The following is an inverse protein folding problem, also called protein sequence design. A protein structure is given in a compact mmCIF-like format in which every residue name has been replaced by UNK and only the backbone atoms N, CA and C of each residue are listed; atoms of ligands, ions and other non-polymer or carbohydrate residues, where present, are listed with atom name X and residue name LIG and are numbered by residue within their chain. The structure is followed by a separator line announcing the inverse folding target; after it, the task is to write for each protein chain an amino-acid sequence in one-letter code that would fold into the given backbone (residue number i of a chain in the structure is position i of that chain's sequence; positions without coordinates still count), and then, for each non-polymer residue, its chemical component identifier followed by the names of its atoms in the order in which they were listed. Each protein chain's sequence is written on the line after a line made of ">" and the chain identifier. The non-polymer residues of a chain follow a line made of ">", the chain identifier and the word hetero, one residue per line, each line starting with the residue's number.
data_IF_311229579431
#
_entry.id   IF_311229579431
#
_cell.length_a   1.000
_cell.length_b   1.000
_cell.length_c   1.000
_cell.angle_alpha   90.00
_cell.angle_beta   90.00
_cell.angle_gamma   90.00
#
_symmetry.space_group_name_H-M   'P 1'
#
loop_
_entity.id
_entity.type
_entity.pdbx_description
1 polymer ?
#
# COMPACT_ATOMS: atom_id res chain seq x y z
N UNK A 1 12.61 -5.99 4.23
CA UNK A 1 12.69 -7.56 5.13
C UNK A 1 13.00 -8.74 4.99
N UNK A 2 13.79 -8.49 3.50
CA UNK A 2 14.66 -9.51 2.98
C UNK A 2 16.31 -9.21 3.29
N UNK A 3 17.05 -7.74 2.70
CA UNK A 3 17.97 -7.90 2.62
C UNK A 3 18.92 -7.70 3.99
N UNK A 4 18.59 -7.29 5.10
CA UNK A 4 19.13 -7.28 6.68
C UNK A 4 19.15 -8.61 7.39
N UNK A 5 17.86 -10.05 7.18
CA UNK A 5 17.96 -10.78 7.47
C UNK A 5 18.72 -12.02 6.62
N UNK A 6 18.81 -11.45 5.60
CA UNK A 6 20.14 -12.27 4.55
C UNK A 6 21.29 -12.33 4.97
N UNK A 7 21.97 -10.88 5.28
CA UNK A 7 23.11 -10.22 4.98
C UNK A 7 23.59 -10.76 6.73
N UNK A 8 22.77 -11.01 8.14
CA UNK A 8 23.14 -11.26 8.62
C UNK A 8 22.90 -13.08 9.12
N UNK A 9 22.45 -13.72 8.16
CA UNK A 9 22.69 -15.14 8.27
C UNK A 9 23.48 -15.61 6.92
N UNK A 10 24.10 -15.09 6.54
CA UNK A 10 25.28 -15.44 4.90
C UNK A 10 23.74 -15.55 4.28
N UNK A 11 22.71 -15.65 4.11
CA UNK A 11 22.15 -15.78 2.66
C UNK A 11 22.39 -15.19 1.78
N UNK A 12 21.79 -15.47 0.27
CA UNK A 12 22.03 -14.95 -0.80
C UNK A 12 20.83 -14.05 -1.51
N UNK A 13 20.84 -12.81 -1.81
CA UNK A 13 19.71 -12.55 -2.27
C UNK A 13 19.68 -12.36 -3.82
N UNK A 14 18.56 -12.78 -4.27
CA UNK A 14 18.51 -12.75 -5.72
C UNK A 14 17.43 -11.77 -6.31
N UNK A 15 18.00 -10.41 -6.60
CA UNK A 15 17.08 -9.44 -6.71
C UNK A 15 16.35 -9.45 -8.21
N UNK A 16 15.41 -8.61 -8.08
CA UNK A 16 14.54 -8.77 -9.17
C UNK A 16 14.04 -7.14 -9.82
N UNK A 17 14.86 -6.99 -10.79
CA UNK A 17 14.84 -5.18 -11.02
C UNK A 17 13.11 -4.93 -12.02
N UNK A 18 13.07 -3.90 -12.57
CA UNK A 18 11.91 -3.22 -13.30
C UNK A 18 11.95 -4.07 -14.52
N UNK A 19 13.24 -4.27 -15.35
CA UNK A 19 13.56 -4.13 -16.50
C UNK A 19 13.20 -5.95 -16.80
N UNK A 20 13.73 -6.79 -15.65
CA UNK A 20 12.86 -8.05 -15.77
C UNK A 20 11.52 -8.30 -15.33
N UNK A 21 10.90 -7.28 -14.66
CA UNK A 21 9.26 -7.26 -14.11
C UNK A 21 8.98 -6.66 -15.88
N UNK A 22 9.52 -6.49 -16.03
CA UNK A 22 8.98 -5.70 -17.87
C UNK A 22 8.99 -6.74 -19.01
N UNK A 23 9.42 -7.88 -18.47
CA UNK A 23 9.78 -8.87 -19.67
C UNK A 23 9.48 -9.74 -18.91
N UNK A 24 8.21 -10.35 -18.89
CA UNK A 24 7.84 -11.86 -18.26
C UNK A 24 8.97 -13.21 -18.26
N UNK A 25 9.19 -13.05 -19.77
CA UNK A 25 10.06 -14.43 -20.01
C UNK A 25 11.71 -14.21 -19.76
N UNK A 26 12.01 -13.33 -19.22
CA UNK A 26 13.55 -13.00 -18.67
C UNK A 26 13.38 -13.37 -17.42
N UNK A 27 12.04 -12.72 -16.77
CA UNK A 27 11.28 -12.90 -15.30
C UNK A 27 11.08 -14.32 -14.60
N UNK A 28 10.77 -15.09 -15.48
CA UNK A 28 10.39 -16.62 -15.20
C UNK A 28 11.62 -17.56 -15.82
N UNK A 29 12.66 -17.20 -16.80
CA UNK A 29 14.04 -17.71 -16.56
C UNK A 29 14.91 -17.28 -15.57
N UNK A 30 14.85 -16.50 -14.71
CA UNK A 30 15.10 -15.53 -13.94
C UNK A 30 15.28 -16.89 -12.62
N UNK A 31 13.68 -16.19 -11.96
CA UNK A 31 13.39 -17.19 -11.38
C UNK A 31 13.14 -19.14 -10.98
N UNK A 32 13.19 -19.68 -12.22
CA UNK A 32 13.95 -20.88 -12.07
C UNK A 32 15.01 -21.06 -12.11
N UNK A 33 16.02 -20.23 -12.28
CA UNK A 33 17.39 -20.35 -12.30
C UNK A 33 18.00 -19.66 -10.64
N UNK A 34 17.08 -19.22 -9.80
CA UNK A 34 17.57 -19.03 -8.55
C UNK A 34 17.71 -19.37 -7.14
N UNK A 35 16.76 -20.61 -7.55
CA UNK A 35 17.16 -21.77 -6.02
C UNK A 35 16.26 -21.15 -4.86
N UNK A 36 15.44 -20.23 -5.23
CA UNK A 36 15.14 -19.73 -3.72
C UNK A 36 13.93 -20.42 -2.83
N UNK A 37 14.32 -19.58 -1.61
CA UNK A 37 13.48 -20.82 -0.31
C UNK A 37 12.40 -19.18 0.24
N UNK A 38 12.92 -18.32 -0.26
CA UNK A 38 11.94 -16.97 0.46
C UNK A 38 12.04 -16.26 -0.18
N UNK A 39 10.81 -16.03 -0.49
CA UNK A 39 9.93 -15.18 -1.85
C UNK A 39 9.73 -13.94 -0.67
N UNK A 40 9.78 -12.52 -0.95
CA UNK A 40 9.11 -11.66 -0.38
C UNK A 40 8.71 -10.15 -0.90
N UNK A 41 7.65 -10.32 -1.10
CA UNK A 41 7.10 -9.04 -2.34
C UNK A 41 5.78 -8.83 -1.63
N UNK A 42 5.01 -7.66 -2.58
CA UNK A 42 3.91 -7.42 -2.69
C UNK A 42 2.82 -8.44 -2.64
N UNK A 43 1.34 -8.59 -2.44
CA UNK A 43 1.01 -9.23 -3.04
C UNK A 43 0.71 -9.13 -4.77
N UNK A 44 0.31 -8.43 -4.87
CA UNK A 44 0.53 -8.05 -6.48
C UNK A 44 1.59 -7.95 -7.19
N UNK A 45 2.70 -8.28 -6.54
CA UNK A 45 3.51 -8.75 -7.67
C UNK A 45 3.51 -10.68 -7.90
N UNK A 46 2.97 -10.98 -6.79
CA UNK A 46 3.06 -12.55 -6.92
C UNK A 46 1.85 -13.05 -7.89
N UNK A 47 1.00 -11.92 -7.58
CA UNK A 47 -0.80 -12.36 -8.17
C UNK A 47 -0.14 -12.22 -10.09
N UNK A 48 0.75 -10.99 -10.25
CA UNK A 48 0.98 -10.76 -11.32
C UNK A 48 1.76 -12.51 -11.85
N UNK A 49 2.57 -13.02 -11.37
CA UNK A 49 3.14 -14.55 -11.26
C UNK A 49 2.66 -15.21 -11.41
N UNK A 50 1.55 -15.19 -10.64
CA UNK A 50 0.27 -16.62 -10.88
C UNK A 50 -0.46 -16.38 -11.97
N UNK A 51 -0.24 -15.34 -12.83
CA UNK A 51 -0.79 -15.19 -14.17
C UNK A 51 -0.26 -16.04 -15.22
N UNK A 52 1.03 -16.64 -14.87
CA UNK A 52 1.98 -17.57 -15.33
C UNK A 52 1.40 -19.17 -15.19
N UNK A 53 1.26 -20.16 -15.84
CA UNK A 53 0.59 -21.38 -15.53
C UNK A 53 1.75 -22.26 -14.55
N UNK A 54 3.50 -21.98 -15.51
CA UNK A 54 4.21 -22.68 -14.45
C UNK A 54 4.66 -22.26 -13.34
N UNK A 55 4.42 -20.70 -12.59
CA UNK A 55 4.67 -20.92 -11.64
C UNK A 55 4.17 -21.23 -10.51
N UNK A 56 5.18 -22.61 -10.07
CA UNK A 56 4.23 -23.47 -9.27
C UNK A 56 5.69 -24.26 -8.27
N UNK A 57 5.88 -25.35 -7.52
CA UNK A 57 6.34 -25.81 -7.13
C UNK A 57 7.03 -26.54 -7.86
N UNK A 58 7.04 -26.91 -9.50
CA UNK A 58 8.05 -27.44 -10.43
C UNK A 58 8.80 -26.22 -10.51
N UNK A 59 8.71 -25.12 -10.99
CA UNK A 59 9.31 -24.06 -11.09
C UNK A 59 10.32 -23.74 -9.91
N UNK A 60 9.75 -23.87 -8.63
CA UNK A 60 10.67 -23.11 -7.69
C UNK A 60 10.44 -24.41 -6.44
N UNK A 61 11.49 -25.55 -6.68
CA UNK A 61 11.39 -26.78 -5.91
C UNK A 61 11.51 -26.49 -4.79
N UNK A 62 12.46 -25.44 -4.21
CA UNK A 62 12.89 -25.06 -2.81
C UNK A 62 12.30 -24.28 -2.01
N UNK A 63 10.88 -23.86 -2.54
CA UNK A 63 10.31 -22.65 -2.13
C UNK A 63 10.21 -22.98 -0.91
N UNK A 64 10.06 -22.28 0.56
CA UNK A 64 9.46 -22.79 1.60
C UNK A 64 8.55 -21.63 2.49
N UNK A 65 8.94 -19.95 1.86
CA UNK A 65 7.68 -19.29 2.53
C UNK A 65 7.63 -17.73 1.23
N UNK A 66 6.51 -17.91 1.28
CA UNK A 66 6.08 -16.39 0.78
C UNK A 66 5.32 -15.52 2.10
N UNK A 67 6.51 -14.60 2.27
CA UNK A 67 5.74 -13.30 2.87
C UNK A 67 5.74 -12.29 2.35
N UNK A 68 4.50 -11.67 2.82
CA UNK A 68 4.06 -10.60 2.20
C UNK A 68 3.44 -9.67 3.39
N UNK A 69 3.97 -7.93 2.60
CA UNK A 69 3.73 -6.86 3.52
C UNK A 69 3.74 -5.96 2.49
N UNK A 70 2.81 -4.98 3.02
CA UNK A 70 2.58 -3.33 1.77
C UNK A 70 1.46 -3.10 1.11
N UNK A 71 0.59 -4.39 1.22
CA UNK A 71 -0.58 -4.04 0.40
C UNK A 71 -1.65 -5.66 1.06
N UNK A 72 -2.46 -4.89 0.74
CA UNK A 72 -4.19 -6.59 1.06
C UNK A 72 -3.48 -7.43 0.74
N UNK A 73 -3.56 -8.64 1.09
CA UNK A 73 -3.46 -10.25 0.53
C UNK A 73 -4.95 -10.89 0.28
N UNK A 74 -5.14 -10.64 -0.97
CA UNK A 74 -6.63 -11.19 -1.35
C UNK A 74 -6.76 -13.20 -1.10
N UNK A 75 -7.74 -13.67 -0.81
CA UNK A 75 -8.00 -14.51 -0.05
C UNK A 75 -7.75 -15.73 -1.42
N UNK A 76 -7.91 -15.39 -2.73
CA UNK A 76 -7.96 -15.84 -3.92
C UNK A 76 -6.47 -15.84 -4.25
N UNK A 77 -5.75 -15.11 -4.21
CA UNK A 77 -4.13 -14.63 -4.37
C UNK A 77 -3.69 -16.39 -3.37
N UNK A 78 -3.92 -16.09 -2.06
CA UNK A 78 -3.64 -16.80 -0.83
C UNK A 78 -3.64 -18.46 -0.96
N UNK A 79 -4.95 -18.65 -1.75
CA UNK A 79 -5.29 -19.95 -1.72
C UNK A 79 -4.85 -20.52 -3.12
N UNK A 80 -4.55 -19.87 -4.57
CA UNK A 80 -4.08 -20.08 -5.03
C UNK A 80 -2.37 -20.53 -5.44
N UNK A 81 -1.52 -19.66 -4.11
CA UNK A 81 -0.20 -19.75 -3.58
C UNK A 81 -0.33 -21.12 -3.04
N UNK A 82 -1.12 -21.50 -2.06
CA UNK A 82 -1.47 -22.85 -0.90
C UNK A 82 -1.41 -24.24 -2.14
N UNK A 83 -2.59 -23.76 -3.49
CA UNK A 83 -2.53 -24.81 -3.99
C UNK A 83 -1.53 -25.22 -5.54
N UNK A 84 -0.67 -24.02 -5.49
CA UNK A 84 0.43 -24.46 -6.79
C UNK A 84 2.02 -24.30 -5.67
N UNK A 85 2.21 -24.10 -4.28
CA UNK A 85 3.37 -24.39 -3.84
C UNK A 85 2.66 -24.97 -2.05
N UNK A 86 2.45 -26.23 -2.13
CA UNK A 86 1.92 -26.89 -1.25
C UNK A 86 2.38 -27.20 0.18
N UNK A 87 4.02 -26.99 -0.36
CA UNK A 87 4.84 -27.25 0.80
C UNK A 87 5.62 -25.86 1.18
N UNK A 88 4.78 -24.88 0.29
CA UNK A 88 5.36 -23.34 1.09
C UNK A 88 4.38 -22.71 2.41
N UNK A 89 4.92 -22.05 3.25
CA UNK A 89 3.92 -21.39 4.55
C UNK A 89 4.04 -20.20 3.57
N UNK A 90 2.67 -19.66 3.97
CA UNK A 90 2.14 -18.05 3.42
C UNK A 90 2.11 -17.77 4.44
N UNK A 91 2.77 -16.46 4.66
CA UNK A 91 2.96 -15.44 5.68
C UNK A 91 2.38 -14.21 5.00
N UNK A 92 1.28 -13.01 5.76
CA UNK A 92 0.47 -12.34 6.09
C UNK A 92 1.49 -11.30 7.21
N UNK A 93 1.31 -10.24 6.69
CA UNK A 93 2.47 -9.33 7.82
C UNK A 93 1.82 -7.79 7.13
N UNK A 94 2.18 -7.21 8.47
CA UNK A 94 1.57 -5.64 7.82
C UNK A 94 2.54 -4.64 9.12
N UNK A 95 3.10 -3.46 8.48
CA UNK A 95 3.49 -2.29 9.71
C UNK A 95 4.34 -1.60 8.60
N UNK A 96 4.20 -0.08 8.85
CA UNK A 96 4.67 0.86 8.34
C UNK A 96 6.19 0.68 8.12
N UNK A 97 6.81 1.63 7.31
CA UNK A 97 8.69 1.84 7.06
C UNK A 97 9.05 2.11 8.23
N UNK A 98 8.11 3.06 9.08
CA UNK A 98 7.89 4.08 10.13
C UNK A 98 8.23 3.62 11.57
N UNK A 99 7.84 1.88 11.46
CA UNK A 99 8.17 0.92 12.57
C UNK A 99 8.83 -0.44 12.24
N UNK A 100 10.12 -0.24 11.13
CA UNK A 100 10.70 -1.32 10.96
C UNK A 100 9.79 -2.61 9.67
N UNK A 101 9.01 -2.36 9.00
CA UNK A 101 8.48 -2.74 8.00
C UNK A 101 7.24 -3.34 8.59
N UNK A 102 7.68 -4.68 9.41
CA UNK A 102 6.67 -5.55 10.04
C UNK A 102 6.28 -5.96 11.32
N UNK A 103 5.38 -5.51 12.30
CA UNK A 103 5.28 -5.42 13.46
C UNK A 103 4.35 -6.60 13.74
N UNK A 104 3.16 -6.79 12.70
CA UNK A 104 2.54 -8.22 12.90
C UNK A 104 2.36 -9.50 11.87
N UNK A 105 2.17 -10.82 11.89
CA UNK A 105 2.13 -11.64 11.20
C UNK A 105 1.43 -12.80 11.42
N UNK A 106 0.44 -13.61 10.34
CA UNK A 106 0.09 -14.77 10.28
C UNK A 106 0.39 -15.84 9.34
N UNK A 107 0.48 -16.83 9.90
CA UNK A 107 0.15 -17.87 8.55
C UNK A 107 -1.01 -18.23 8.04
N UNK A 108 -1.24 -17.99 6.58
CA UNK A 108 -2.18 -18.13 6.11
C UNK A 108 -2.67 -19.80 5.54
N UNK A 109 -3.91 -20.51 6.33
CA UNK A 109 -4.16 -21.56 5.97
C UNK A 109 -5.10 -22.07 5.38
N UNK A 110 -5.63 -22.71 4.93
CA UNK A 110 -7.06 -22.90 4.46
C UNK A 110 -8.09 -22.37 5.56
N UNK A 111 -8.12 -23.34 6.59
CA UNK A 111 -8.73 -22.55 8.03
C UNK A 111 -8.81 -21.39 7.69
N UNK A 112 -7.29 -20.65 7.79
CA UNK A 112 -7.50 -19.14 8.12
C UNK A 112 -8.37 -18.54 7.02
N UNK A 113 -8.42 -19.16 5.42
CA UNK A 113 -8.97 -18.83 4.58
C UNK A 113 -10.60 -19.18 4.44
N UNK A 114 -10.84 -19.85 5.53
CA UNK A 114 -12.29 -19.70 5.16
C UNK A 114 -12.95 -19.41 6.59
N UNK A 115 -12.26 -19.26 7.24
CA UNK A 115 -12.90 -18.59 8.57
C UNK A 115 -12.68 -17.08 8.56
N UNK A 116 -12.18 -16.57 7.38
CA UNK A 116 -12.24 -15.20 7.37
C UNK A 116 -12.53 -14.61 5.80
N UNK A 117 -13.44 -13.59 5.80
CA UNK A 117 -13.57 -12.94 4.38
C UNK A 117 -12.58 -12.03 4.08
N UNK A 118 -11.91 -11.39 5.05
CA UNK A 118 -10.72 -10.67 4.94
C UNK A 118 -9.71 -11.11 5.54
N UNK A 119 -8.20 -11.32 4.97
CA UNK A 119 -7.30 -11.97 5.71
C UNK A 119 -7.18 -11.29 7.15
N UNK A 120 -6.80 -11.38 8.74
CA UNK A 120 -6.41 -11.06 9.41
C UNK A 120 -5.08 -10.23 9.10
N UNK A 121 -4.27 -9.23 8.85
CA UNK A 121 -2.63 -9.04 9.00
C UNK A 121 -1.76 -9.83 10.38
N UNK A 122 -2.45 -10.36 11.36
CA UNK A 122 -1.91 -11.06 12.29
C UNK A 122 -1.65 -10.89 14.00
N UNK A 123 -0.81 -11.21 14.59
CA UNK A 123 -0.30 -11.22 16.09
C UNK A 123 0.72 -10.28 16.06
N UNK A 124 0.65 -9.55 17.05
CA UNK A 124 1.77 -8.44 17.40
C UNK A 124 3.33 -9.14 17.67
N UNK A 125 4.17 -9.11 17.16
CA UNK A 125 5.49 -9.41 17.44
C UNK A 125 5.39 -8.88 19.08
N UNK A 126 6.50 -9.82 19.84
CA UNK A 126 6.52 -9.91 21.40
C UNK A 126 7.31 -8.71 21.70
N UNK A 127 7.81 -8.35 21.15
CA UNK A 127 8.64 -6.69 21.48
C UNK A 127 8.09 -5.38 21.22
N UNK A 128 6.59 -5.61 20.53
CA UNK A 128 5.51 -4.48 20.44
C UNK A 128 4.02 -4.55 21.15
N UNK A 129 3.87 -3.05 20.90
CA UNK A 129 2.03 -3.46 21.57
C UNK A 129 1.25 -2.96 20.73
N UNK A 130 0.24 -3.11 19.86
CA UNK A 130 -0.61 -2.53 19.57
C UNK A 130 -1.72 -2.18 20.19
N UNK A 131 -2.10 -0.54 19.94
CA UNK A 131 -3.37 0.18 20.35
C UNK A 131 -4.31 0.30 19.53
N UNK A 132 -5.46 0.55 19.64
CA UNK A 132 -6.05 0.84 18.58
C UNK A 132 -6.94 2.30 19.20
N UNK A 133 -6.80 3.02 18.70
CA UNK A 133 -7.35 4.32 19.53
C UNK A 133 -8.11 5.53 18.88
N UNK A 134 -9.42 5.44 19.57
CA UNK A 134 -10.67 6.34 18.94
C UNK A 134 -9.85 7.68 18.99
N UNK A 135 -11.25 8.26 17.84
CA UNK A 135 -11.06 10.01 17.84
C UNK A 135 -11.01 10.72 19.00
N UNK A 136 -11.62 10.50 20.56
CA UNK A 136 -11.21 11.02 21.75
C UNK A 136 -9.81 10.69 22.21
N UNK A 137 -9.05 9.68 21.86
CA UNK A 137 -8.04 9.67 22.60
C UNK A 137 -8.20 8.25 23.64
N UNK A 138 -9.10 8.26 23.70
CA UNK A 138 -9.08 6.60 24.53
C UNK A 138 -8.59 5.39 23.58
N UNK A 139 -8.11 4.09 24.45
CA UNK A 139 -7.94 2.91 24.00
C UNK A 139 -9.29 1.98 23.31
N UNK A 140 -9.93 1.86 22.03
CA UNK A 140 -10.92 0.84 21.48
C UNK A 140 -10.96 -0.14 22.47
N UNK A 141 -11.78 -0.97 22.92
CA UNK A 141 -11.87 -2.03 23.58
C UNK A 141 -11.71 -3.07 22.28
N UNK A 142 -11.50 -4.81 22.68
CA UNK A 142 -11.57 -5.88 21.65
C UNK A 142 -12.88 -5.59 20.49
N UNK A 143 -12.29 -5.82 19.36
CA UNK A 143 -13.31 -5.80 18.25
C UNK A 143 -13.70 -4.52 17.54
N UNK A 144 -13.51 -3.24 18.46
CA UNK A 144 -14.16 -1.88 17.99
C UNK A 144 -12.82 -0.98 17.09
N UNK A 145 -13.30 -0.41 16.35
CA UNK A 145 -12.30 0.09 15.43
C UNK A 145 -11.52 1.31 15.65
N UNK A 146 -10.75 1.56 15.37
CA UNK A 146 -10.03 2.99 15.80
C UNK A 146 -8.25 3.11 14.87
N UNK A 147 -7.80 4.11 14.95
CA UNK A 147 -6.33 4.11 14.68
C UNK A 147 -5.39 3.31 15.14
N UNK A 148 -5.19 2.26 14.14
CA UNK A 148 -3.86 1.57 14.73
C UNK A 148 -2.91 2.43 15.13
N UNK A 149 -2.17 2.17 16.28
CA UNK A 149 -0.99 2.73 16.96
C UNK A 149 -0.24 1.59 17.11
N UNK A 150 1.23 1.60 16.65
CA UNK A 150 2.30 1.08 17.02
C UNK A 150 3.38 1.11 18.21
N UNK A 151 3.51 0.55 19.44
CA UNK A 151 4.38 1.22 20.09
C UNK A 151 5.18 -0.16 20.60
N UNK A 152 6.89 0.54 20.47
CA UNK A 152 7.83 -0.12 21.11
C UNK A 152 9.21 0.21 20.29
N UNK A 153 10.14 -0.82 20.65
CA UNK A 153 11.49 -0.79 20.10
C UNK A 153 11.66 -0.43 18.63
N UNK A 154 11.10 -0.92 17.55
CA UNK A 154 10.91 -0.66 16.00
C UNK A 154 10.39 0.58 15.48
N UNK A 155 10.21 0.98 16.31
CA UNK A 155 9.44 2.77 15.71
C UNK A 155 10.14 3.50 15.82
N UNK A 156 10.91 4.22 15.03
CA UNK A 156 12.31 4.98 14.40
C UNK A 156 12.13 6.57 15.10
N UNK A 157 13.01 6.96 15.13
CA UNK A 157 13.07 8.46 16.00
C UNK A 157 11.99 9.65 15.47
N UNK A 158 11.89 9.45 14.09
CA UNK A 158 10.88 10.44 13.12
C UNK A 158 11.17 10.41 11.89
N UNK A 159 10.97 11.58 11.72
CA UNK A 159 11.23 11.96 10.29
C UNK A 159 12.57 12.99 10.38
N UNK A 160 13.12 12.92 9.33
CA UNK A 160 14.53 13.66 9.43
C UNK A 160 14.53 14.59 8.66
N UNK A 161 14.99 16.05 9.27
CA UNK A 161 14.38 17.63 8.84
C UNK A 161 12.78 17.87 8.94
N UNK A 162 11.85 17.11 9.44
CA UNK A 162 10.67 17.46 9.62
C UNK A 162 9.74 17.16 10.65
N UNK A 163 10.66 18.06 11.97
CA UNK A 163 10.03 18.75 13.10
C UNK A 163 8.56 18.20 13.54
N UNK A 164 7.37 18.83 12.49
CA UNK A 164 6.40 19.00 12.87
C UNK A 164 5.42 18.05 12.21
N UNK A 165 6.03 16.93 11.22
CA UNK A 165 5.76 15.93 10.77
C UNK A 165 5.87 14.92 11.97
N UNK A 166 7.12 14.84 12.63
CA UNK A 166 7.10 13.85 13.69
C UNK A 166 6.85 14.14 14.66
N UNK A 167 6.06 15.40 15.17
CA UNK A 167 5.17 15.67 16.46
C UNK A 167 3.98 14.73 16.01
N UNK A 168 3.34 15.28 14.59
CA UNK A 168 2.18 14.69 14.44
C UNK A 168 2.05 13.69 14.60
N UNK A 169 3.28 12.90 14.24
CA UNK A 169 2.95 11.08 13.77
C UNK A 169 3.11 10.53 14.85
N UNK A 170 4.17 10.56 15.62
CA UNK A 170 5.24 10.17 16.81
C UNK A 170 5.22 10.79 17.98
N UNK A 171 4.72 9.72 19.05
CA UNK A 171 4.78 10.10 20.37
C UNK A 171 5.09 9.23 21.33
N UNK A 172 5.00 9.49 23.11
CA UNK A 172 5.24 8.69 23.96
C UNK A 172 4.50 7.85 24.50
N UNK A 173 4.14 6.75 24.60
CA UNK A 173 3.50 5.82 25.39
C UNK A 173 3.99 4.72 26.85
N UNK A 174 3.67 5.08 28.23
CA UNK A 174 4.47 4.43 29.23
C UNK A 174 5.87 4.30 28.85
N UNK A 175 6.67 5.80 28.47
CA UNK A 175 8.24 5.60 28.45
C UNK A 175 8.84 5.35 26.75
N UNK A 176 7.71 4.35 26.30
CA UNK A 176 8.18 3.53 24.67
C UNK A 176 8.04 4.79 23.50
N UNK A 177 8.64 4.70 22.73
CA UNK A 177 8.33 4.92 21.30
C UNK A 177 7.11 4.54 20.70
N UNK A 178 6.02 5.70 19.87
CA UNK A 178 4.88 5.15 19.51
C UNK A 178 4.66 6.08 18.31
N UNK A 179 4.11 4.77 17.20
CA UNK A 179 3.67 5.85 15.96
C UNK A 179 2.57 5.49 15.34
N UNK A 180 1.46 6.70 15.54
CA UNK A 180 0.40 6.78 14.77
C UNK A 180 0.38 6.68 13.25
N UNK A 181 -0.31 5.64 12.99
CA UNK A 181 0.16 5.21 11.39
C UNK A 181 -1.24 5.85 10.26
N UNK A 182 -2.15 6.42 10.85
CA UNK A 182 -2.97 6.52 9.84
C UNK A 182 -3.98 5.10 9.59
N UNK A 183 -3.59 4.41 9.83
CA UNK A 183 -4.36 3.10 9.47
C UNK A 183 -5.18 3.21 10.49
N UNK A 184 -6.71 2.45 9.37
CA UNK A 184 -8.02 1.94 10.56
C UNK A 184 -7.72 0.43 11.00
N UNK A 185 -8.22 0.20 11.79
CA UNK A 185 -8.37 -1.43 12.40
C UNK A 185 -8.38 -1.72 13.51
N UNK A 186 -9.01 -2.83 13.69
CA UNK A 186 -9.21 -3.17 15.15
C UNK A 186 -8.65 -4.45 15.62
N UNK A 187 -8.31 -4.92 16.95
CA UNK A 187 -8.09 -6.51 17.39
C UNK A 187 -9.19 -7.00 17.75
N UNK A 188 -9.33 -8.31 17.58
CA UNK A 188 -9.92 -9.09 17.90
C UNK A 188 -9.38 -10.63 17.99
N UNK A 189 -9.66 -11.41 19.54
CA UNK A 189 -8.85 -12.34 20.18
C UNK A 189 -7.57 -12.21 19.85
N UNK A 190 -7.07 -11.16 19.99
CA UNK A 190 -5.58 -10.68 19.99
C UNK A 190 -4.95 -10.73 18.31
N UNK A 191 -5.99 -11.01 17.32
CA UNK A 191 -5.63 -10.61 15.85
C UNK A 191 -6.09 -9.39 15.43
N UNK A 192 -4.72 -8.45 14.72
CA UNK A 192 -5.28 -7.37 13.98
C UNK A 192 -5.73 -7.76 12.50
N UNK A 193 -7.07 -6.96 12.25
CA UNK A 193 -7.67 -6.50 11.11
C UNK A 193 -7.35 -5.03 10.72
N UNK A 194 -6.81 -5.14 9.32
CA UNK A 194 -6.72 -3.64 8.66
C UNK A 194 -7.92 -3.37 7.66
N UNK A 195 -8.27 -2.18 8.26
CA UNK A 195 -9.75 -1.81 7.39
C UNK A 195 -9.65 -0.26 6.61
N UNK A 196 -8.60 -0.15 6.12
CA UNK A 196 -8.19 0.49 5.40
C UNK A 196 -7.34 2.01 5.91
N UNK A 197 -7.29 3.20 5.15
CA UNK A 197 -6.76 4.33 6.14
C UNK A 197 -7.66 5.70 6.70
N UNK A 198 -7.03 6.17 7.22
CA UNK A 198 -8.11 7.43 8.21
C UNK A 198 -7.61 8.57 7.07
N UNK A 199 -6.66 8.81 6.33
CA UNK A 199 -6.12 10.20 5.63
C UNK A 199 -6.20 9.39 4.18
N UNK A 200 -5.90 10.36 3.25
CA UNK A 200 -6.25 10.33 2.12
C UNK A 200 -4.73 9.88 1.36
N UNK A 201 -3.83 8.92 2.28
CA UNK A 201 -2.64 8.36 1.50
C UNK A 201 -3.00 6.67 1.30
N UNK A 202 -2.53 6.67 0.11
CA UNK A 202 -2.84 5.18 -0.45
C UNK A 202 -1.99 4.12 -0.76
N UNK A 203 -1.83 2.95 -0.77
CA UNK A 203 -1.12 2.11 -1.70
C UNK A 203 -1.72 1.52 -2.78
N UNK A 204 -0.78 1.83 -4.22
CA UNK A 204 -0.99 1.81 -5.15
C UNK A 204 0.30 1.23 -6.14
N UNK A 205 -0.11 -0.36 -6.57
CA UNK A 205 0.98 -0.95 -7.16
C UNK A 205 2.00 -1.32 -5.94
N UNK A 206 2.15 -0.90 -4.93
CA UNK A 206 3.13 -1.43 -3.83
C UNK A 206 3.79 0.18 -3.31
N UNK A 207 3.49 1.06 -4.17
CA UNK A 207 4.39 2.40 -3.73
C UNK A 207 2.95 2.90 -2.86
N UNK A 208 3.55 3.64 -1.91
CA UNK A 208 2.85 4.50 -0.47
C UNK A 208 3.00 5.75 -1.03
N UNK A 209 1.39 6.62 -1.30
CA UNK A 209 1.51 7.78 -2.37
C UNK A 209 0.82 8.51 -1.14
N UNK A 210 1.16 10.04 -0.74
CA UNK A 210 0.28 11.14 -0.31
C UNK A 210 -0.45 11.41 -1.68
N UNK A 211 -2.37 11.51 -2.07
CA UNK A 211 -2.78 12.02 -2.53
C UNK A 211 -3.14 13.44 -2.96
N UNK A 212 -2.66 14.50 -1.40
CA UNK A 212 -2.64 15.39 -1.19
C UNK A 212 -1.42 16.11 -1.97
N UNK A 213 -0.01 15.33 -2.29
CA UNK A 213 1.37 15.54 -2.92
C UNK A 213 1.11 15.63 -4.30
N UNK A 214 0.17 14.87 -4.49
CA UNK A 214 0.11 14.91 -6.19
C UNK A 214 -1.23 16.04 -6.75
N UNK A 215 -2.31 16.25 -5.85
CA UNK A 215 -2.73 17.58 -5.76
C UNK A 215 -2.00 19.11 -6.10
N UNK A 216 -1.23 18.99 -5.10
CA UNK A 216 -0.55 20.23 -4.28
C UNK A 216 0.31 20.23 -6.21
N UNK A 217 1.29 19.66 -6.89
CA UNK A 217 1.94 19.55 -7.85
C UNK A 217 1.13 19.52 -9.03
N UNK A 218 -0.16 19.27 -9.11
CA UNK A 218 -1.00 19.68 -10.12
C UNK A 218 -0.93 20.82 -10.10
N UNK A 219 -1.85 21.78 -9.17
CA UNK A 219 -1.87 23.16 -8.43
C UNK A 219 -1.00 24.01 -9.00
N UNK A 220 0.08 23.50 -8.98
CA UNK A 220 1.25 24.45 -9.27
C UNK A 220 1.80 23.95 -11.16
N UNK A 221 1.11 23.20 -11.84
CA UNK A 221 1.07 23.62 -12.95
C UNK A 221 0.31 24.55 -13.78
N UNK A 222 1.06 24.78 -14.88
CA UNK A 222 0.90 26.45 -15.33
C UNK A 222 -0.97 26.73 -15.77
N UNK A 223 -1.03 25.39 -16.49
CA UNK A 223 -2.66 25.34 -16.53
C UNK A 223 -3.85 24.59 -15.94
N UNK A 224 -3.81 25.14 -14.79
CA UNK A 224 -4.65 23.60 -13.47
C UNK A 224 -4.66 25.11 -12.55
N UNK A 225 -6.07 25.34 -12.45
CA UNK A 225 -6.53 26.35 -11.15
C UNK A 225 -7.14 25.26 -10.36
N UNK A 226 -7.81 24.07 -10.57
CA UNK A 226 -7.79 23.25 -9.50
C UNK A 226 -7.77 22.20 -9.97
N UNK A 227 -7.19 21.06 -8.81
CA UNK A 227 -7.90 19.30 -8.85
C UNK A 227 -7.51 18.81 -7.83
N UNK A 228 -8.27 17.35 -7.99
CA UNK A 228 -8.49 16.76 -7.10
C UNK A 228 -7.95 14.93 -7.42
N UNK A 229 -7.33 14.61 -6.32
CA UNK A 229 -6.81 12.92 -6.92
C UNK A 229 -8.17 12.07 -6.79
N UNK A 230 -8.78 11.50 -7.48
CA UNK A 230 -9.75 10.26 -7.08
C UNK A 230 -9.06 8.70 -7.19
N UNK A 231 -8.65 8.35 -6.33
CA UNK A 231 -7.88 6.73 -6.58
C UNK A 231 -9.07 5.94 -6.94
N UNK A 232 -9.41 4.99 -8.58
CA UNK A 232 -10.01 4.06 -8.37
C UNK A 232 -9.65 2.65 -8.31
N UNK A 233 -11.01 2.51 -7.77
CA UNK A 233 -10.72 0.75 -7.36
C UNK A 233 -11.34 0.18 -7.93
N UNK A 234 -10.80 -1.43 -8.48
CA UNK A 234 -11.20 -2.55 -9.54
C UNK A 234 -11.19 -3.93 -8.41
N UNK A 235 -12.35 -4.11 -7.57
CA UNK A 235 -12.42 -4.78 -6.31
C UNK A 235 -12.19 -4.36 -5.32
N UNK A 236 -11.27 -4.60 -4.24
CA UNK A 236 -10.98 -4.16 -3.13
C UNK A 236 -9.56 -3.54 -3.52
N UNK A 237 -9.36 -3.39 -4.72
CA UNK A 237 -7.73 -2.72 -5.02
C UNK A 237 -7.65 -1.71 -5.55
N UNK A 238 -6.93 -0.40 -5.13
CA UNK A 238 -6.70 0.43 -5.74
C UNK A 238 -6.08 0.53 -7.74
N UNK A 239 -6.82 0.65 -8.52
CA UNK A 239 -6.63 -0.06 -9.88
C UNK A 239 -5.29 1.50 -10.44
N UNK A 240 -5.43 2.68 -10.50
CA UNK A 240 -5.50 3.85 -10.74
C UNK A 240 -5.64 5.09 -10.38
N UNK A 241 -5.02 5.91 -10.18
CA UNK A 241 -5.06 7.54 -9.92
C UNK A 241 -6.05 8.06 -11.15
N UNK A 242 -7.28 9.02 -11.15
CA UNK A 242 -7.90 9.73 -11.75
C UNK A 242 -7.76 11.51 -11.61
N UNK A 243 -7.01 11.95 -12.05
CA UNK A 243 -6.90 13.75 -12.00
C UNK A 243 -8.46 14.45 -11.97
N UNK A 244 -9.11 14.59 -11.05
CA UNK A 244 -10.55 15.76 -11.46
C UNK A 244 -9.54 17.10 -11.89
N UNK A 245 -9.82 18.02 -12.53
CA UNK A 245 -9.19 19.51 -13.11
C UNK A 245 -9.64 20.20 -13.18
N UNK A 246 -10.36 21.56 -12.68
CA UNK A 246 -10.24 22.35 -13.19
C UNK A 246 -9.29 23.13 -14.28
N UNK A 247 -9.62 23.48 -15.30
CA UNK A 247 -8.03 23.80 -16.20
C UNK A 247 -8.50 25.44 -16.15
N UNK A 248 -6.99 25.73 -16.17
CA UNK A 248 -6.81 27.61 -15.71
C UNK A 248 -6.94 28.02 -17.30
N UNK A 249 -6.50 29.28 -17.03
CA UNK A 249 -6.22 29.67 -19.01
C UNK A 249 -5.37 29.13 -19.24
N UNK A 250 -5.83 28.75 -21.00
CA UNK A 250 -5.15 27.79 -22.25
C UNK A 250 -5.72 28.13 -23.81
N UNK A 251 -4.67 27.82 -24.89
CA UNK A 251 -5.00 27.79 -26.04
C UNK A 251 -5.54 26.14 -26.12
N UNK A 252 -5.06 25.49 -25.82
CA UNK A 252 -5.40 24.03 -26.39
C UNK A 252 -6.86 24.13 -26.98
N UNK A 253 -6.82 23.39 -28.09
CA UNK A 253 -8.01 23.10 -28.65
C UNK A 253 -8.75 21.95 -28.16
N UNK A 254 -8.00 20.79 -28.27
CA UNK A 254 -8.08 19.08 -27.45
C UNK A 254 -7.60 18.82 -26.06
N UNK A 255 -8.51 18.58 -25.20
CA UNK A 255 -8.45 18.00 -23.84
C UNK A 255 -7.00 17.16 -24.18
N UNK A 256 -6.79 16.13 -24.72
CA UNK A 256 -5.18 15.52 -24.86
C UNK A 256 -4.29 16.30 -25.14
N UNK A 257 -4.21 17.66 -25.73
CA UNK A 257 -2.96 18.48 -25.56
C UNK A 257 -2.94 18.70 -24.81
N UNK A 258 -3.46 18.86 -23.93
CA UNK A 258 -4.13 19.75 -22.44
C UNK A 258 -3.36 18.24 -21.36
N UNK A 259 -4.09 17.00 -21.27
CA UNK A 259 -3.50 16.63 -20.49
C UNK A 259 -1.90 16.59 -21.10
N UNK A 260 -1.27 16.53 -22.08
CA UNK A 260 0.17 16.13 -22.27
C UNK A 260 0.73 17.31 -22.07
N UNK A 261 0.50 18.13 -21.81
CA UNK A 261 0.73 19.80 -21.57
C UNK A 261 1.33 19.27 -19.96
N UNK A 262 0.08 19.39 -18.92
CA UNK A 262 0.34 19.11 -17.42
C UNK A 262 1.04 17.58 -17.11
N UNK A 263 0.92 16.30 -17.60
CA UNK A 263 1.76 15.48 -17.88
C UNK A 263 3.40 15.28 -17.78
N UNK A 264 3.68 16.34 -18.94
CA UNK A 264 4.99 17.15 -19.21
C UNK A 264 5.52 17.83 -17.78
N UNK A 265 4.85 18.55 -16.99
CA UNK A 265 5.05 19.42 -16.10
C UNK A 265 5.20 18.73 -14.70
N UNK A 266 4.02 17.95 -14.67
CA UNK A 266 4.22 16.59 -13.90
C UNK A 266 5.27 15.69 -13.91
N UNK A 267 5.66 15.13 -14.63
CA UNK A 267 7.01 14.34 -14.90
C UNK A 267 8.37 15.06 -14.48
N UNK A 268 8.26 16.24 -14.61
CA UNK A 268 9.39 16.72 -13.82
C UNK A 268 9.44 17.18 -12.53
N UNK A 269 8.61 16.93 -11.72
CA UNK A 269 8.35 16.98 -10.26
C UNK A 269 7.63 16.01 -9.57
N UNK A 270 7.46 14.70 -10.25
CA UNK A 270 6.79 13.49 -9.46
C UNK A 270 7.65 12.71 -10.54
N UNK A 271 7.14 11.35 -9.49
CA UNK A 271 8.49 9.96 -10.01
C UNK A 271 6.79 9.48 -10.97
N UNK A 272 7.29 8.80 -11.75
CA UNK A 272 5.87 8.26 -12.71
C UNK A 272 4.87 7.38 -12.26
N UNK A 273 5.05 6.46 -10.85
CA UNK A 273 3.97 6.03 -10.71
C UNK A 273 2.96 6.62 -9.87
N UNK A 274 3.43 8.11 -9.58
CA UNK A 274 2.43 8.90 -9.00
C UNK A 274 1.90 9.62 -10.21
N UNK A 275 1.97 9.67 -11.35
CA UNK A 275 1.54 10.52 -12.89
C UNK A 275 0.13 10.52 -12.48
N UNK A 276 -1.29 10.40 -12.62
CA UNK A 276 -2.71 10.01 -12.61
C UNK A 276 -2.59 9.50 -14.23
N UNK A 277 -3.55 8.20 -14.45
CA UNK A 277 -3.26 7.65 -15.27
C UNK A 277 -4.30 8.68 -16.32
N UNK A 278 -5.29 8.92 -15.48
CA UNK A 278 -6.75 9.16 -16.78
C UNK A 278 -7.00 10.90 -15.77
N UNK A 279 -7.64 11.62 -16.51
CA UNK A 279 -7.59 13.31 -16.68
C UNK A 279 -9.21 13.46 -16.86
N UNK A 280 -10.08 14.17 -16.25
CA UNK A 280 -11.20 14.54 -16.20
C UNK A 280 -11.19 16.22 -16.11
N UNK A 281 -11.73 16.45 -17.01
CA UNK A 281 -11.93 18.22 -17.13
C UNK A 281 -13.75 18.49 -16.45
N UNK A 282 -13.46 19.36 -15.23
CA UNK A 282 -14.41 20.18 -14.45
C UNK A 282 -14.48 21.76 -14.86
N UNK A 283 -15.52 22.01 -14.79
CA UNK A 283 -15.61 23.69 -14.49
C UNK A 283 -15.66 23.83 -13.17
N UNK A 284 -15.74 23.22 -12.00
CA UNK A 284 -15.84 23.21 -10.60
C UNK A 284 -15.74 22.05 -9.78
N UNK A 285 -14.80 22.18 -8.93
CA UNK A 285 -14.91 20.80 -7.63
C UNK A 285 -15.91 20.86 -6.75
N UNK A 286 -16.69 19.17 -6.58
CA UNK A 286 -17.97 20.12 -5.59
C UNK A 286 -17.25 20.07 -4.02
N UNK A 287 -17.96 20.72 -3.34
CA UNK A 287 -17.69 21.16 -2.38
C UNK A 287 -18.75 20.96 -1.26
N UNK A 288 -18.04 20.10 -0.03
CA UNK A 288 -19.03 19.86 0.98
C UNK A 288 -19.73 20.97 1.20
N UNK A 289 -21.08 21.30 2.69
CA UNK A 289 -21.34 22.48 3.32
C UNK A 289 -20.51 23.05 3.88
N UNK A 290 -19.28 22.17 4.86
CA UNK A 290 -18.21 22.96 5.04
C UNK A 290 -17.06 23.65 4.33
N UNK A 291 -17.07 23.74 3.23
CA UNK A 291 -15.88 23.87 2.56
C UNK A 291 -14.76 23.27 2.37
N UNK A 292 -14.66 22.00 2.53
CA UNK A 292 -14.16 20.33 2.30
C UNK A 292 -14.76 20.22 0.82
N UNK A 293 -13.53 19.93 -0.44
CA UNK A 293 -13.41 18.66 -1.20
C UNK A 293 -14.85 17.80 -1.47
N UNK A 294 -15.82 17.56 -1.65
CA UNK A 294 -16.39 16.39 -1.64
C UNK A 294 -16.29 15.08 -2.68
N UNK A 295 -15.28 14.48 -2.05
CA UNK A 295 -14.91 13.47 -2.70
C UNK A 295 -15.16 12.32 -2.95
N UNK A 296 -16.51 12.09 -2.08
CA UNK A 296 -17.98 10.76 -2.49
C UNK A 296 -18.70 11.36 -3.46
N UNK A 297 -18.99 12.53 -3.55
CA UNK A 297 -19.53 12.88 -4.84
C UNK A 297 -18.95 12.54 -5.84
N UNK A 298 -17.68 13.52 -6.05
CA UNK A 298 -16.60 13.05 -6.97
C UNK A 298 -16.37 11.23 -7.34
N UNK A 299 -16.07 10.58 -6.18
CA UNK A 299 -15.97 9.49 -7.05
C UNK A 299 -17.65 8.44 -7.00
N UNK A 300 -18.81 8.67 -7.06
CA UNK A 300 -19.85 8.73 -7.75
C UNK A 300 -20.32 9.41 -9.21
N UNK A 301 -19.74 9.95 -9.33
CA UNK A 301 -19.72 11.17 -10.83
C UNK A 301 -18.55 10.59 -12.00
N UNK A 302 -17.53 9.85 -11.27
CA UNK A 302 -16.52 8.91 -12.10
C UNK A 302 -16.74 7.73 -12.65
N UNK A 303 -17.52 6.83 -11.39
CA UNK A 303 -17.73 5.05 -11.53
C UNK A 303 -19.23 5.27 -11.99
N UNK A 304 -20.21 6.25 -12.29
CA UNK A 304 -21.49 6.51 -12.84
C UNK A 304 -21.62 5.57 -14.19
#
# INVERSE_FOLDING_TARGET
>A
MDIYPSLVTGGTLWAIDKDMIARPKDLFASLEQSDIQVWTSTPSFAEMCLMEASFSESMLPNMKTFLFCGEVLPNEVARKLIERFPKATIMNTYGPTEATVAVTGIHVTEEVLDQYKSLPVGYCKSDCRLLIMKEDGTIAPDGEKGEIVIVGPSVSVGYLGSPELTEKAFTMIDGERAYKTGDAGYVENGLLFYNGRLDFQIKLHGYRMELEEIEHHLRACSYVEGAVIVPIKKGEKYDYLLAVVVPGEHSFEKEFKLTSAIKKELNERLPNYMIPRKFMYQSSIPMTPNGKVDRKKLLSEVTA
#
